data_IF_089379470509
#
_entry.id   IF_089379470509
#
_cell.length_a   1.000
_cell.length_b   1.000
_cell.length_c   1.000
_cell.angle_alpha   90.00
_cell.angle_beta   90.00
_cell.angle_gamma   90.00
#
_symmetry.space_group_name_H-M   'P 1'
#
loop_
_entity.id
_entity.type
_entity.pdbx_description
1 polymer ?
#
# COMPACT_ATOMS: atom_id res chain seq x y z
N UNK A 1 -2.45 1.87 -22.11
CA UNK A 1 -2.02 2.05 -20.72
C UNK A 1 -0.66 2.44 -20.25
N UNK A 2 -1.03 3.51 -19.80
CA UNK A 2 0.33 4.00 -18.81
C UNK A 2 0.39 4.05 -17.14
N UNK A 3 1.32 3.38 -16.78
CA UNK A 3 1.72 3.04 -15.26
C UNK A 3 1.92 4.30 -14.70
N UNK A 4 1.31 4.57 -14.03
CA UNK A 4 2.10 6.26 -12.95
C UNK A 4 3.40 6.10 -12.54
N UNK A 5 3.96 7.01 -12.68
CA UNK A 5 5.48 7.35 -12.65
C UNK A 5 5.92 8.09 -11.36
N UNK A 6 6.66 8.41 -10.89
CA UNK A 6 7.24 8.81 -9.83
C UNK A 6 6.72 10.78 -9.99
N UNK A 7 6.68 11.49 -10.80
CA UNK A 7 5.96 12.77 -10.91
C UNK A 7 4.64 12.32 -10.52
N UNK A 8 3.77 11.97 -11.20
CA UNK A 8 2.36 11.16 -10.62
C UNK A 8 2.06 10.89 -9.55
N UNK A 9 2.83 10.45 -8.65
CA UNK A 9 2.65 9.79 -7.63
C UNK A 9 3.47 11.16 -6.33
N UNK A 10 3.94 11.87 -6.87
CA UNK A 10 4.47 13.25 -6.63
C UNK A 10 3.54 14.08 -6.17
N UNK A 11 2.83 14.12 -7.68
CA UNK A 11 1.67 14.96 -7.62
C UNK A 11 0.23 14.93 -6.38
N UNK A 12 0.14 13.43 -6.35
CA UNK A 12 -0.89 12.99 -5.69
C UNK A 12 -0.63 13.24 -4.29
N UNK A 13 0.52 13.48 -4.21
CA UNK A 13 0.94 13.02 -2.49
C UNK A 13 0.69 14.63 -2.77
N UNK A 14 1.24 15.91 -2.85
CA UNK A 14 1.21 16.76 -2.93
C UNK A 14 -0.65 17.67 -2.89
N UNK A 15 -1.16 16.80 -3.39
CA UNK A 15 -2.61 17.54 -3.22
C UNK A 15 -3.26 16.69 -1.82
N UNK A 16 -2.69 15.73 -1.23
CA UNK A 16 -3.62 15.49 0.06
C UNK A 16 -3.43 16.61 1.00
N UNK A 17 -4.48 16.51 1.65
CA UNK A 17 -4.42 17.77 2.82
C UNK A 17 -3.84 17.22 3.78
N UNK A 18 -3.07 18.62 4.12
CA UNK A 18 -1.88 18.62 5.19
C UNK A 18 -2.04 17.34 7.00
N UNK A 19 -3.53 17.58 6.88
CA UNK A 19 -3.36 16.33 7.98
C UNK A 19 -3.54 15.25 7.62
N UNK A 20 -3.82 14.52 6.67
CA UNK A 20 -4.05 13.05 5.79
C UNK A 20 -2.19 12.91 5.80
N UNK A 21 -1.49 14.32 4.98
CA UNK A 21 0.07 13.87 5.19
C UNK A 21 1.24 13.60 6.88
N UNK A 22 0.41 14.16 7.36
CA UNK A 22 0.78 14.29 8.91
C UNK A 22 0.23 12.89 9.54
N UNK A 23 -0.63 12.28 9.25
CA UNK A 23 -1.18 10.76 9.94
C UNK A 23 -0.23 9.83 9.30
N UNK A 24 0.22 10.09 7.92
CA UNK A 24 1.02 8.96 6.86
C UNK A 24 2.42 9.36 7.78
N UNK A 25 2.42 10.32 7.68
CA UNK A 25 4.16 10.80 8.07
C UNK A 25 4.36 10.10 9.48
N UNK A 26 3.60 9.98 10.36
CA UNK A 26 3.51 9.48 12.03
C UNK A 26 3.83 8.67 11.50
N UNK A 27 2.95 7.42 11.12
CA UNK A 27 2.66 6.31 10.84
C UNK A 27 4.13 5.49 10.40
N UNK A 28 4.65 6.46 9.55
CA UNK A 28 5.76 5.50 8.93
C UNK A 28 7.28 6.31 10.24
N UNK A 29 7.52 7.60 10.17
CA UNK A 29 7.99 7.39 11.67
C UNK A 29 7.96 6.54 12.78
N UNK A 30 6.97 6.14 12.67
CA UNK A 30 6.91 5.10 14.18
C UNK A 30 7.11 3.77 13.76
N UNK A 31 7.06 3.14 12.57
CA UNK A 31 7.60 1.86 11.70
C UNK A 31 8.82 1.98 11.70
N UNK A 32 9.56 2.86 11.45
CA UNK A 32 11.07 2.83 11.47
C UNK A 32 11.58 2.95 12.42
N UNK A 33 11.35 3.58 13.61
CA UNK A 33 11.62 4.15 14.78
C UNK A 33 11.46 2.53 15.70
N UNK A 34 10.36 1.62 15.33
CA UNK A 34 10.16 0.04 16.00
C UNK A 34 11.11 -0.59 15.52
N UNK A 35 11.16 -0.33 13.90
CA UNK A 35 12.49 -1.15 13.58
C UNK A 35 14.00 -1.24 13.81
N UNK A 36 13.86 0.52 14.03
CA UNK A 36 15.56 0.67 15.15
C UNK A 36 15.52 -0.04 16.12
N UNK A 37 14.63 -0.16 17.13
CA UNK A 37 14.69 -0.77 18.60
C UNK A 37 14.59 -2.25 18.39
N UNK A 38 13.76 -3.09 17.34
CA UNK A 38 13.51 -4.52 16.84
C UNK A 38 15.05 -4.88 16.72
N UNK A 39 16.11 -3.92 16.51
CA UNK A 39 17.91 -4.38 16.05
C UNK A 39 18.27 -5.50 15.11
N UNK A 40 16.88 -5.49 14.26
CA UNK A 40 17.44 -6.48 13.09
C UNK A 40 18.27 -6.80 12.16
N UNK A 41 18.37 -5.21 11.77
CA UNK A 41 19.72 -4.62 10.70
C UNK A 41 20.77 -4.12 11.73
N UNK A 42 21.06 -4.20 12.74
CA UNK A 42 22.12 -4.37 13.82
C UNK A 42 23.16 -5.85 14.20
N UNK A 43 24.32 -5.41 13.85
CA UNK A 43 25.08 -6.47 14.90
C UNK A 43 24.59 -6.68 16.79
N UNK A 44 24.28 -7.50 17.45
CA UNK A 44 24.21 -7.91 18.72
C UNK A 44 24.84 -6.40 19.38
N UNK A 45 25.75 -6.25 19.25
CA UNK A 45 26.26 -5.14 20.23
C UNK A 45 26.02 -4.26 20.11
N UNK A 46 25.51 -3.30 18.87
CA UNK A 46 24.83 -1.90 18.41
C UNK A 46 23.02 -2.10 18.68
N UNK A 47 23.14 -2.76 18.93
CA UNK A 47 21.20 -2.82 18.88
C UNK A 47 21.23 -2.11 20.61
N UNK A 48 19.94 -1.51 20.89
CA UNK A 48 19.43 -0.34 21.79
C UNK A 48 18.88 -0.96 22.87
N UNK A 49 18.14 -2.30 22.29
CA UNK A 49 16.96 -3.20 23.20
C UNK A 49 18.39 -4.63 23.20
N UNK A 50 18.45 -4.58 23.94
CA UNK A 50 19.34 -6.26 24.30
C UNK A 50 18.01 -7.49 24.80
N UNK A 51 17.01 -7.28 25.43
CA UNK A 51 15.79 -8.19 25.62
C UNK A 51 15.28 -8.60 23.96
N UNK A 52 15.32 -10.03 23.92
CA UNK A 52 14.94 -10.90 22.66
C UNK A 52 13.21 -10.30 22.64
N UNK A 53 12.74 -10.50 23.64
CA UNK A 53 11.33 -10.56 24.12
C UNK A 53 11.02 -9.07 23.76
N UNK A 54 11.29 -7.95 23.89
CA UNK A 54 10.90 -6.56 24.10
C UNK A 54 11.28 -6.18 22.38
N UNK A 55 12.40 -6.55 21.73
CA UNK A 55 12.59 -6.50 20.37
C UNK A 55 11.62 -7.04 19.76
N UNK A 56 11.31 -8.39 20.14
CA UNK A 56 10.11 -9.44 19.58
C UNK A 56 8.50 -8.41 19.30
N UNK A 57 8.79 -7.63 20.14
CA UNK A 57 7.64 -6.45 20.16
C UNK A 57 7.66 -5.41 19.55
N UNK A 58 8.70 -4.91 19.34
CA UNK A 58 8.86 -3.94 18.66
C UNK A 58 8.66 -4.24 16.90
N UNK A 59 9.34 -5.66 16.55
CA UNK A 59 9.40 -6.07 15.33
C UNK A 59 7.78 -6.43 14.75
N UNK A 60 6.73 -6.47 15.53
CA UNK A 60 5.94 -6.69 15.69
C UNK A 60 5.12 -5.74 15.41
N UNK A 61 5.31 -4.62 16.17
CA UNK A 61 4.72 -3.29 16.37
C UNK A 61 4.75 -2.60 14.57
N UNK A 62 6.52 -2.89 14.10
CA UNK A 62 6.78 -2.50 13.15
C UNK A 62 5.76 -3.13 11.70
N UNK A 63 5.94 -4.03 12.04
CA UNK A 63 4.91 -4.87 10.80
C UNK A 63 3.31 -4.52 11.05
N UNK A 64 3.11 -4.01 12.01
CA UNK A 64 1.39 -3.43 12.08
C UNK A 64 1.62 -2.33 11.58
N UNK A 65 2.71 -1.29 12.05
CA UNK A 65 2.77 0.31 11.36
C UNK A 65 2.70 -0.21 9.83
N UNK A 66 3.41 -0.95 8.98
CA UNK A 66 3.53 -1.45 7.85
C UNK A 66 2.30 -1.43 7.16
N UNK A 67 1.62 -2.61 7.40
CA UNK A 67 0.04 -2.51 7.25
C UNK A 67 -1.03 -1.36 7.13
N UNK A 68 -0.70 -0.77 8.83
CA UNK A 68 -1.66 0.33 8.57
C UNK A 68 -1.18 1.87 7.42
N UNK A 69 0.31 1.94 7.39
CA UNK A 69 0.85 2.55 6.60
C UNK A 69 0.20 2.48 5.24
N UNK A 70 0.21 0.84 4.43
CA UNK A 70 -0.39 0.40 2.87
C UNK A 70 -2.13 1.19 3.32
N UNK A 71 -2.73 0.50 4.26
CA UNK A 71 -4.27 0.87 3.95
C UNK A 71 -4.47 2.70 4.21
N UNK A 72 -3.55 3.03 4.59
CA UNK A 72 -3.99 4.74 5.02
C UNK A 72 -3.43 5.27 3.57
N UNK A 73 -2.65 4.58 3.06
CA UNK A 73 -1.73 5.37 1.64
C UNK A 73 -3.11 4.85 0.38
N UNK A 74 -3.23 4.04 0.63
CA UNK A 74 -4.34 3.05 -0.39
C UNK A 74 -5.36 3.89 -0.11
N UNK A 75 -6.18 3.96 0.82
CA UNK A 75 -7.83 4.73 0.94
C UNK A 75 -7.36 6.40 0.47
N UNK A 76 -6.11 7.28 0.61
CA UNK A 76 -6.28 8.45 0.70
C UNK A 76 -5.90 8.97 -0.94
N UNK A 77 -5.37 8.01 -1.62
CA UNK A 77 -5.27 7.92 -3.03
C UNK A 77 -6.02 6.79 -4.16
N UNK A 78 -7.17 7.22 -3.98
CA UNK A 78 -7.87 6.07 -4.86
C UNK A 78 -7.82 6.34 -6.48
N UNK A 79 -7.21 7.52 -7.13
CA UNK A 79 -6.78 7.52 -8.50
C UNK A 79 -5.54 6.31 -8.79
N UNK A 80 -4.70 6.41 -7.51
CA UNK A 80 -3.55 5.39 -7.75
C UNK A 80 -3.65 4.28 -7.50
N UNK A 81 -4.38 3.96 -6.22
CA UNK A 81 -5.13 2.65 -5.98
C UNK A 81 -6.21 1.99 -5.76
N UNK A 82 -6.96 2.31 -6.76
CA UNK A 82 -8.67 1.88 -6.74
C UNK A 82 -9.26 2.22 -5.44
N UNK A 83 -10.58 2.21 -5.59
CA UNK A 83 -11.47 2.66 -4.22
C UNK A 83 -11.49 1.10 -3.99
N UNK A 84 -12.09 0.74 -2.60
CA UNK A 84 -11.58 -0.35 -1.74
C UNK A 84 -12.31 -1.22 -2.55
N UNK A 85 -11.71 -2.42 -2.91
CA UNK A 85 -12.22 -3.96 -3.92
C UNK A 85 -11.87 -3.65 -5.14
N UNK A 86 -11.84 -2.42 -5.57
CA UNK A 86 -11.55 -2.00 -7.47
C UNK A 86 -10.37 -1.76 -7.53
N UNK A 87 -9.63 -2.14 -9.19
CA UNK A 87 -8.59 -1.63 -9.80
C UNK A 87 -8.68 -0.16 -10.06
N UNK A 88 -7.92 0.48 -9.83
CA UNK A 88 -7.61 1.69 -9.85
C UNK A 88 -7.79 1.93 -11.86
N UNK A 89 -8.01 2.99 -12.47
CA UNK A 89 -8.43 3.43 -13.75
C UNK A 89 -7.33 3.21 -14.71
N UNK A 90 -6.25 3.50 -14.62
CA UNK A 90 -5.08 3.42 -15.14
C UNK A 90 -4.72 2.16 -15.23
N UNK A 91 -5.16 0.72 -14.45
CA UNK A 91 -5.02 -0.47 -14.38
C UNK A 91 -5.75 -1.34 -15.05
N UNK A 92 -7.22 -0.79 -15.67
CA UNK A 92 -8.25 -1.28 -16.71
C UNK A 92 -8.26 -1.26 -17.67
N UNK A 93 -8.63 -2.75 -18.39
CA UNK A 93 -8.26 -2.91 -20.13
C UNK A 93 -9.00 -1.69 -20.88
N UNK A 94 -8.40 -1.31 -21.86
CA UNK A 94 -9.16 -0.61 -22.45
C UNK A 94 -10.33 -0.99 -23.10
N UNK A 95 -11.78 -0.87 -22.96
CA UNK A 95 -12.93 -2.08 -24.07
C UNK A 95 -13.12 -0.84 -24.67
N UNK A 96 -13.07 -1.24 -26.17
CA UNK A 96 -13.83 -0.27 -27.23
C UNK A 96 -14.92 -0.90 -27.23
N UNK A 97 -15.91 0.40 -27.64
CA UNK A 97 -16.97 0.43 -27.47
C UNK A 97 -17.44 -0.31 -28.84
N UNK A 98 -17.90 -1.87 -28.64
CA UNK A 98 -17.96 -2.54 -30.03
C UNK A 98 -18.02 -4.62 -29.81
N UNK A 99 -16.71 -4.48 -28.81
CA UNK A 99 -17.07 -5.66 -28.39
C UNK A 99 -17.93 -6.47 -27.45
N UNK A 100 -19.22 -7.23 -28.21
CA UNK A 100 -20.05 -7.40 -27.93
C UNK A 100 -19.47 -9.21 -28.48
N UNK A 101 -19.11 -9.82 -26.87
CA UNK A 101 -18.76 -11.18 -27.15
C UNK A 101 -20.24 -11.89 -27.48
N UNK A 102 -19.97 -12.53 -28.62
CA UNK A 102 -21.37 -13.17 -29.42
C UNK A 102 -21.24 -14.79 -28.12
N UNK A 103 -21.90 -14.61 -27.33
CA UNK A 103 -22.24 -16.16 -26.97
C UNK A 103 -23.55 -16.65 -27.31
N UNK A 104 -22.16 -17.36 -28.75
CA UNK A 104 -23.03 -18.58 -29.43
C UNK A 104 -24.22 -19.76 -28.44
N UNK A 105 -24.94 -19.54 -28.56
CA UNK A 105 -26.08 -20.27 -28.13
C UNK A 105 -25.50 -22.00 -28.95
N UNK A 106 -25.36 -23.03 -27.77
CA UNK A 106 -24.86 -23.93 -27.55
C UNK A 106 -26.41 -25.03 -27.35
N UNK A 107 -27.45 -24.58 -27.84
CA UNK A 107 -28.48 -25.50 -27.48
C UNK A 107 -27.86 -27.31 -27.85
N UNK A 108 -28.08 -28.24 -27.04
CA UNK A 108 -28.39 -29.50 -27.28
C UNK A 108 -29.06 -29.95 -26.43
N UNK A 109 -30.44 -29.98 -26.94
CA UNK A 109 -30.84 -32.16 -26.80
C UNK A 109 -29.68 -32.82 -27.05
N UNK A 110 -30.02 -34.14 -26.17
CA UNK A 110 -31.50 -34.76 -26.26
C UNK A 110 -30.86 -35.37 -24.47
#
# INVERSE_FOLDING_TARGET
>A
MRVPGPADLATAWAALEPPVRDRIGMIALDMVFQGFLSGNAFAPEDRVIHSDEERGEADAREGERLNSLYRTIEDALPDLFGPPGENPAWALPIVEPGSVASRADTRMTT
#
